data_IF_017869389009
#
_entry.id   IF_017869389009
#
_cell.length_a   1.000
_cell.length_b   1.000
_cell.length_c   1.000
_cell.angle_alpha   90.00
_cell.angle_beta   90.00
_cell.angle_gamma   90.00
#
_symmetry.space_group_name_H-M   'P 1'
#
loop_
_entity.id
_entity.type
_entity.pdbx_description
1 polymer ?
#
# COMPACT_ATOMS: atom_id res chain seq x y z
N UNK A 1 -40.31 3.03 -41.01
CA UNK A 1 -38.94 2.69 -39.91
C UNK A 1 -38.83 1.74 -38.73
N UNK A 2 -38.94 0.82 -38.58
CA UNK A 2 -39.53 0.48 -37.15
C UNK A 2 -38.16 0.11 -36.07
N UNK A 3 -38.66 -0.85 -34.94
CA UNK A 3 -38.35 0.01 -33.44
C UNK A 3 -36.60 -0.55 -33.41
N UNK A 4 -36.23 -0.30 -34.15
CA UNK A 4 -33.99 -0.89 -34.22
C UNK A 4 -33.87 0.43 -33.54
N UNK A 5 -34.37 1.30 -32.78
CA UNK A 5 -33.34 2.93 -32.47
C UNK A 5 -33.87 2.19 -30.91
N UNK A 6 -34.49 2.02 -30.05
CA UNK A 6 -35.21 1.94 -28.91
C UNK A 6 -34.17 0.71 -28.25
N UNK A 7 -33.87 -0.09 -28.86
CA UNK A 7 -33.42 -1.53 -28.58
C UNK A 7 -31.46 -1.32 -28.58
N UNK A 8 -31.05 -0.33 -29.19
CA UNK A 8 -29.69 0.48 -29.18
C UNK A 8 -29.21 0.88 -28.05
N UNK A 9 -30.32 1.61 -27.81
CA UNK A 9 -30.30 2.35 -26.88
C UNK A 9 -30.18 2.09 -24.77
N UNK A 10 -31.20 1.07 -25.09
CA UNK A 10 -30.88 0.01 -24.18
C UNK A 10 -30.49 -0.79 -23.59
N UNK A 11 -29.28 -1.42 -24.77
CA UNK A 11 -28.57 -2.41 -24.60
C UNK A 11 -26.83 -1.31 -24.21
N UNK A 12 -26.82 -0.40 -25.15
CA UNK A 12 -25.95 0.65 -24.91
C UNK A 12 -25.53 1.45 -23.56
N UNK A 13 -26.65 1.64 -22.48
CA UNK A 13 -26.93 2.36 -21.07
C UNK A 13 -26.61 1.19 -20.05
N UNK A 14 -27.33 0.12 -20.33
CA UNK A 14 -26.74 -1.39 -19.43
C UNK A 14 -25.40 -1.67 -19.18
N UNK A 15 -24.33 -1.77 -20.45
CA UNK A 15 -23.36 -1.65 -20.57
C UNK A 15 -22.40 -0.67 -19.86
N UNK A 16 -22.64 0.68 -20.12
CA UNK A 16 -22.20 1.89 -19.17
C UNK A 16 -22.36 1.76 -17.79
N UNK A 17 -23.82 1.21 -17.58
CA UNK A 17 -23.92 1.04 -15.90
C UNK A 17 -23.52 0.44 -15.32
N UNK A 18 -23.13 -1.08 -16.14
CA UNK A 18 -22.43 -1.82 -15.29
C UNK A 18 -20.77 -1.76 -15.32
N UNK A 19 -20.60 -1.49 -16.29
CA UNK A 19 -18.93 -1.02 -16.03
C UNK A 19 -18.59 0.26 -14.96
N UNK A 20 -19.93 1.03 -14.77
CA UNK A 20 -19.54 2.15 -13.70
C UNK A 20 -19.30 1.42 -12.32
N UNK A 21 -20.25 0.36 -12.38
CA UNK A 21 -20.57 -0.16 -10.50
C UNK A 21 -19.28 -1.81 -10.76
N UNK A 22 -18.32 -2.08 -11.81
CA UNK A 22 -17.76 -2.46 -11.65
C UNK A 22 -16.18 -1.83 -11.39
N UNK A 23 -16.06 -0.70 -12.15
CA UNK A 23 -14.95 0.06 -11.54
C UNK A 23 -15.25 0.89 -10.07
N UNK A 24 -16.44 1.15 -9.75
CA UNK A 24 -16.49 1.59 -8.10
C UNK A 24 -16.14 0.62 -7.57
N UNK A 25 -16.31 -0.93 -7.58
CA UNK A 25 -16.00 -1.68 -6.61
C UNK A 25 -14.59 -2.29 -6.30
N UNK A 26 -13.96 -1.85 -7.79
CA UNK A 26 -12.16 -1.65 -8.02
C UNK A 26 -11.41 -0.63 -7.39
N UNK A 27 -11.97 0.59 -7.17
CA UNK A 27 -12.03 1.71 -6.78
C UNK A 27 -11.68 1.38 -5.31
N UNK A 28 -13.12 0.78 -4.68
CA UNK A 28 -13.17 0.59 -3.40
C UNK A 28 -12.55 -0.51 -2.71
N UNK A 29 -12.16 -1.04 -3.49
CA UNK A 29 -10.85 -2.41 -3.27
C UNK A 29 -9.74 -2.44 -3.92
N UNK A 30 -8.77 -1.17 -3.70
CA UNK A 30 -7.11 -1.31 -4.75
C UNK A 30 -6.97 -2.87 -4.34
N UNK A 31 -7.18 -3.23 -5.55
CA UNK A 31 -6.54 -4.78 -5.04
C UNK A 31 -5.13 -4.78 -4.21
N UNK A 32 -5.65 -5.47 -2.98
CA UNK A 32 -4.54 -5.52 -1.91
C UNK A 32 -3.31 -6.33 -2.72
N UNK A 33 -2.53 -5.76 -3.70
CA UNK A 33 -1.19 -6.45 -4.33
C UNK A 33 -0.69 -6.62 -2.62
N UNK A 34 0.62 -7.88 -3.18
CA UNK A 34 1.83 -8.20 -1.85
C UNK A 34 1.40 -6.56 -0.85
N UNK A 35 1.21 -6.75 0.17
CA UNK A 35 1.64 -5.79 1.25
C UNK A 35 3.07 -5.67 0.66
N UNK A 36 3.65 -4.34 0.18
CA UNK A 36 4.96 -3.79 -0.29
C UNK A 36 5.84 -4.48 1.67
N UNK A 37 6.84 -5.15 1.14
CA UNK A 37 7.93 -5.52 2.54
C UNK A 37 8.47 -4.47 2.75
N UNK A 38 8.91 -4.44 3.96
CA UNK A 38 9.64 -3.50 5.16
C UNK A 38 11.02 -3.16 4.59
N UNK A 39 11.14 -2.25 3.58
CA UNK A 39 12.15 -2.08 3.68
C UNK A 39 13.60 -2.06 4.37
N UNK A 40 13.48 -1.75 5.56
CA UNK A 40 13.72 -1.52 6.95
C UNK A 40 14.75 -2.68 6.97
N UNK A 41 13.62 -3.97 6.82
CA UNK A 41 14.01 -5.03 7.87
C UNK A 41 13.73 -6.76 6.50
N UNK A 42 13.74 -6.09 5.34
CA UNK A 42 13.47 -7.06 4.07
C UNK A 42 12.44 -8.07 3.92
N UNK A 43 11.49 -7.65 4.75
CA UNK A 43 10.18 -8.53 5.15
C UNK A 43 10.74 -9.63 6.38
N UNK A 44 11.60 -9.60 6.89
CA UNK A 44 12.01 -10.46 7.91
C UNK A 44 11.38 -9.78 9.70
N UNK A 45 11.09 -8.62 9.35
CA UNK A 45 10.27 -8.20 10.46
C UNK A 45 11.22 -8.35 12.12
N UNK A 46 12.58 -8.44 11.75
CA UNK A 46 13.85 -8.58 12.94
C UNK A 46 14.90 -7.93 12.39
N UNK A 47 15.63 -7.18 12.94
CA UNK A 47 16.87 -6.59 13.09
C UNK A 47 18.17 -6.64 13.46
N UNK A 48 19.30 -6.66 13.10
CA UNK A 48 20.36 -7.39 14.37
C UNK A 48 20.21 -6.03 15.20
N UNK A 49 21.03 -5.85 16.47
CA UNK A 49 21.28 -4.63 17.29
C UNK A 49 22.23 -4.46 17.00
N UNK A 50 22.28 -2.85 16.50
CA UNK A 50 23.43 -2.03 16.49
C UNK A 50 23.99 -1.67 17.61
N UNK A 51 24.05 -2.37 18.60
CA UNK A 51 24.38 -1.32 20.46
C UNK A 51 25.31 -2.12 20.94
N UNK A 52 26.30 -1.98 21.26
CA UNK A 52 27.33 -2.36 21.90
C UNK A 52 26.89 -1.68 23.78
N UNK A 53 26.78 -2.44 25.26
CA UNK A 53 27.25 -2.00 26.30
C UNK A 53 28.49 -1.56 26.41
N UNK A 54 28.25 0.36 26.77
CA UNK A 54 29.31 0.60 26.74
C UNK A 54 30.19 0.18 27.95
N UNK A 55 29.83 -0.71 29.25
CA UNK A 55 30.56 -0.70 30.29
C UNK A 55 31.28 -2.19 30.08
N UNK A 56 30.84 -3.00 29.01
CA UNK A 56 31.46 -4.64 28.98
C UNK A 56 32.00 -4.88 27.73
N UNK A 57 31.80 -3.91 26.40
CA UNK A 57 31.34 -4.22 25.27
C UNK A 57 30.34 -5.36 24.49
N UNK A 58 29.83 -6.07 25.74
CA UNK A 58 28.66 -6.91 24.94
C UNK A 58 28.12 -6.48 24.57
N UNK A 59 26.81 -7.57 23.83
CA UNK A 59 25.53 -7.25 22.90
C UNK A 59 24.46 -6.38 24.05
N UNK A 60 23.96 -5.27 24.12
CA UNK A 60 23.13 -4.59 24.37
C UNK A 60 22.68 -3.14 24.79
N UNK A 61 21.70 -2.97 24.86
CA UNK A 61 20.84 -1.75 25.37
C UNK A 61 19.92 -2.76 25.98
N UNK A 62 19.22 -2.46 27.01
CA UNK A 62 17.60 -3.18 27.41
C UNK A 62 16.14 -2.93 26.29
N UNK A 63 16.97 -2.52 25.18
CA UNK A 63 15.65 -2.75 24.15
C UNK A 63 16.46 -4.22 23.40
N UNK A 64 17.31 -4.44 23.72
CA UNK A 64 17.87 -5.88 22.86
C UNK A 64 17.91 -6.95 23.85
N UNK A 65 17.37 -6.58 24.91
CA UNK A 65 17.56 -8.04 26.23
C UNK A 65 18.75 -8.95 26.15
N UNK A 66 20.12 -8.42 25.30
CA UNK A 66 20.96 -8.95 25.63
C UNK A 66 21.41 -10.17 24.29
N UNK A 67 20.22 -10.63 23.85
CA UNK A 67 20.08 -11.15 22.43
C UNK A 67 20.53 -11.01 21.26
N UNK A 68 21.04 -9.81 20.75
CA UNK A 68 21.78 -9.21 19.75
C UNK A 68 20.61 -9.09 18.66
N UNK A 69 19.55 -9.20 18.69
CA UNK A 69 18.15 -8.95 17.98
C UNK A 69 17.20 -7.94 18.27
N UNK A 70 16.84 -7.50 17.74
CA UNK A 70 15.70 -6.25 17.86
C UNK A 70 14.43 -6.12 16.77
N UNK A 71 13.66 -6.10 17.69
CA UNK A 71 12.03 -6.06 16.30
C UNK A 71 12.10 -4.81 15.35
N UNK A 72 11.53 -5.05 14.14
CA UNK A 72 12.23 -3.69 13.24
C UNK A 72 11.28 -2.72 13.68
N UNK A 73 11.53 -1.65 14.09
CA UNK A 73 10.54 -0.36 14.86
C UNK A 73 9.72 0.13 13.19
N UNK A 74 10.31 -0.03 11.91
CA UNK A 74 9.81 0.23 11.06
C UNK A 74 8.29 -0.38 10.19
N UNK A 75 8.74 -1.06 10.66
CA UNK A 75 7.10 -2.16 10.69
C UNK A 75 6.89 -2.54 11.87
N UNK A 76 7.16 -2.56 12.93
CA UNK A 76 6.74 -2.61 14.36
C UNK A 76 6.54 -4.47 14.50
N UNK A 77 8.07 -5.27 13.47
CA UNK A 77 7.76 -6.62 13.76
C UNK A 77 6.24 -7.49 12.41
N UNK A 78 5.54 -6.51 11.83
CA UNK A 78 5.03 -7.28 10.85
C UNK A 78 6.03 -7.74 9.85
N UNK A 79 7.10 -7.45 9.14
CA UNK A 79 7.81 -7.68 8.17
C UNK A 79 7.21 -6.80 6.87
N UNK A 80 5.75 -6.31 7.27
CA UNK A 80 5.15 -5.56 5.78
C UNK A 80 5.38 -4.04 6.30
N UNK A 81 5.68 -3.56 5.07
CA UNK A 81 5.37 -1.95 4.68
C UNK A 81 4.55 -1.11 5.46
N UNK A 82 4.09 0.03 6.00
CA UNK A 82 3.11 0.27 6.15
C UNK A 82 2.63 1.42 4.84
N UNK A 83 1.72 1.36 4.19
CA UNK A 83 1.26 1.98 2.62
C UNK A 83 1.06 3.28 3.08
N UNK A 84 2.07 4.32 3.05
CA UNK A 84 1.16 5.46 3.35
C UNK A 84 0.70 6.18 2.47
N UNK A 85 -0.93 6.42 2.84
CA UNK A 85 -1.59 6.86 1.79
C UNK A 85 -1.18 8.52 1.47
N UNK A 86 -0.59 8.65 0.56
CA UNK A 86 -0.28 10.08 0.00
C UNK A 86 -1.62 10.59 -1.19
N UNK A 87 -2.10 11.59 -0.63
CA UNK A 87 -2.97 12.37 -1.48
C UNK A 87 -2.36 13.09 -2.70
N UNK A 88 -2.12 12.82 -3.90
CA UNK A 88 -1.57 13.41 -4.57
C UNK A 88 -2.55 14.79 -5.34
N UNK A 89 -1.94 16.06 -5.28
CA UNK A 89 -2.70 17.05 -5.82
C UNK A 89 -2.51 17.43 -7.41
N UNK A 90 -2.93 16.64 -8.73
CA UNK A 90 -2.14 16.71 -9.87
C UNK A 90 -2.91 17.81 -10.20
N UNK A 91 -2.67 19.13 -10.62
CA UNK A 91 -2.89 20.29 -11.19
C UNK A 91 -3.15 20.35 -12.11
N UNK A 92 -3.90 20.41 -13.23
CA UNK A 92 -4.62 20.52 -14.60
C UNK A 92 -3.34 21.37 -15.32
N UNK A 93 -2.41 21.16 -16.46
CA UNK A 93 -1.74 22.04 -17.36
C UNK A 93 -2.44 22.87 -17.35
N UNK A 94 -1.95 24.49 -17.45
CA UNK A 94 -2.45 25.54 -18.28
C UNK A 94 -2.75 25.01 -19.80
N UNK A 95 -3.54 26.13 -20.23
CA UNK A 95 -4.35 26.23 -21.69
C UNK A 95 -3.41 26.88 -22.28
N UNK A 96 -2.58 26.48 -23.31
CA UNK A 96 -1.81 27.44 -24.06
C UNK A 96 -2.48 28.61 -25.01
N UNK A 97 -2.15 29.56 -24.68
CA UNK A 97 -2.58 30.84 -25.17
C UNK A 97 -2.96 31.06 -26.93
#
# INVERSE_FOLDING_TARGET
MGPIVLTQLVTGLSVLAGAALVKSIMDQNPMAGPFPWCLSCNGIGRVSCLCSRWSDGDVGYRTCAGSGIMVCRSCGGTGTGRPLPAQLIVRPPNPPS
#
